data_IF_759240108294
#
_entry.id   IF_759240108294
#
_cell.length_a   1.000
_cell.length_b   1.000
_cell.length_c   1.000
_cell.angle_alpha   90.00
_cell.angle_beta   90.00
_cell.angle_gamma   90.00
#
_symmetry.space_group_name_H-M   'P 1'
#
loop_
_entity.id
_entity.type
_entity.pdbx_description
1 polymer ?
#
# COMPACT_ATOMS: atom_id res chain seq x y z
N UNK A 1 -35.94 46.44 -51.28
CA UNK A 1 -35.41 47.01 -50.84
C UNK A 1 -33.95 46.20 -50.71
N UNK A 2 -32.95 46.74 -51.28
CA UNK A 2 -31.80 47.71 -50.41
C UNK A 2 -30.64 46.16 -49.95
N UNK A 3 -30.02 45.29 -51.15
CA UNK A 3 -28.13 46.21 -50.58
C UNK A 3 -27.72 45.77 -49.48
N UNK A 4 -26.68 44.41 -49.98
CA UNK A 4 -24.82 45.11 -50.09
C UNK A 4 -24.40 44.43 -48.72
N UNK A 5 -23.38 44.00 -48.45
CA UNK A 5 -21.94 43.92 -49.53
C UNK A 5 -20.82 43.32 -47.78
N UNK A 6 -19.69 42.62 -48.61
CA UNK A 6 -18.34 43.17 -48.44
C UNK A 6 -18.47 42.66 -46.35
N UNK A 7 -17.65 42.16 -45.91
CA UNK A 7 -15.94 42.00 -46.29
C UNK A 7 -14.96 41.24 -45.10
N UNK A 8 -14.72 40.39 -44.48
CA UNK A 8 -12.98 40.50 -44.95
C UNK A 8 -11.94 40.47 -43.72
N UNK A 9 -10.87 40.21 -43.42
CA UNK A 9 -9.94 40.19 -42.43
C UNK A 9 -9.20 38.70 -42.44
N UNK A 10 -8.03 38.08 -42.50
CA UNK A 10 -7.22 37.88 -42.46
C UNK A 10 -6.86 38.44 -41.00
N UNK A 11 -6.35 37.31 -39.80
CA UNK A 11 -5.28 37.57 -39.25
C UNK A 11 -4.58 36.25 -38.98
N UNK A 12 -2.74 36.81 -39.36
CA UNK A 12 -2.41 35.31 -39.16
C UNK A 12 -1.17 35.16 -37.54
N UNK A 13 -0.71 33.86 -37.34
CA UNK A 13 0.08 33.94 -36.35
C UNK A 13 0.37 34.63 -34.76
N UNK A 14 0.82 33.56 -33.89
CA UNK A 14 1.82 33.60 -33.28
C UNK A 14 2.31 32.30 -32.78
N UNK A 15 3.23 31.85 -32.98
CA UNK A 15 4.32 31.20 -32.07
C UNK A 15 5.10 31.49 -31.27
N UNK A 16 4.84 31.21 -29.73
CA UNK A 16 5.59 31.57 -29.05
C UNK A 16 6.28 30.57 -28.15
N UNK A 17 7.60 30.32 -28.40
CA UNK A 17 8.58 29.40 -27.46
C UNK A 17 8.18 29.42 -25.84
N UNK A 18 8.19 28.47 -25.23
CA UNK A 18 8.54 28.79 -23.68
C UNK A 18 10.10 27.56 -23.53
N UNK A 19 11.14 27.54 -24.12
CA UNK A 19 12.62 27.08 -23.26
C UNK A 19 12.52 27.37 -21.69
N UNK A 20 12.37 26.36 -20.79
CA UNK A 20 12.84 26.87 -19.75
C UNK A 20 13.91 26.14 -19.26
N UNK A 21 15.53 26.04 -19.12
CA UNK A 21 16.26 25.29 -18.61
C UNK A 21 15.84 25.02 -17.15
N UNK A 22 16.45 24.01 -16.44
CA UNK A 22 17.62 23.94 -15.08
C UNK A 22 17.34 24.46 -14.26
N UNK A 23 15.93 24.23 -13.21
CA UNK A 23 16.81 23.96 -11.94
C UNK A 23 17.32 22.70 -11.44
N UNK A 24 18.46 22.37 -11.65
CA UNK A 24 19.44 20.92 -10.85
C UNK A 24 18.96 21.81 -9.00
N UNK A 25 18.68 20.49 -8.83
CA UNK A 25 19.13 20.71 -6.69
C UNK A 25 18.94 19.35 -7.15
N UNK A 26 20.48 18.97 -7.39
CA UNK A 26 21.14 17.36 -6.97
C UNK A 26 20.84 17.75 -5.33
N UNK A 27 19.81 17.29 -4.54
CA UNK A 27 19.87 17.09 -3.39
C UNK A 27 19.69 15.67 -2.74
N UNK A 28 21.04 14.96 -2.44
CA UNK A 28 20.94 13.79 -1.48
C UNK A 28 20.35 12.67 -2.18
N UNK A 29 20.70 12.03 -3.08
CA UNK A 29 19.94 10.20 -3.42
C UNK A 29 20.69 9.58 -2.40
N UNK A 30 19.64 9.53 -1.14
CA UNK A 30 19.10 8.22 -0.92
C UNK A 30 18.12 8.04 -1.23
N UNK A 31 17.87 7.51 -2.66
CA UNK A 31 16.20 6.76 -3.13
C UNK A 31 15.62 5.91 -2.14
N UNK A 32 14.99 6.54 -1.83
CA UNK A 32 13.66 5.60 -1.04
C UNK A 32 13.61 4.46 -2.38
N UNK A 33 14.06 3.41 -2.39
CA UNK A 33 13.87 1.99 -2.88
C UNK A 33 12.17 2.03 -2.54
N UNK A 34 11.40 2.57 -3.79
CA UNK A 34 9.87 2.28 -3.43
C UNK A 34 9.49 1.06 -2.88
N UNK A 35 8.92 0.67 -1.63
CA UNK A 35 8.14 -0.74 -1.63
C UNK A 35 7.38 -1.10 -2.34
N UNK A 36 8.00 -2.39 -2.89
CA UNK A 36 7.80 -2.94 -3.59
C UNK A 36 6.55 -4.23 -2.78
N UNK A 37 5.74 -5.19 -4.01
CA UNK A 37 5.04 -6.45 -3.63
C UNK A 37 5.91 -6.95 -3.19
N UNK A 38 6.99 -7.35 -3.86
CA UNK A 38 8.16 -8.26 -3.46
C UNK A 38 8.60 -8.10 -2.17
N UNK A 39 8.95 -6.82 -1.78
CA UNK A 39 9.21 -6.36 0.02
C UNK A 39 8.44 -7.36 1.11
N UNK A 40 7.69 -7.71 1.10
CA UNK A 40 6.30 -8.00 1.45
C UNK A 40 6.50 -9.53 2.08
N UNK A 41 6.87 -10.20 1.11
CA UNK A 41 7.36 -11.86 0.66
C UNK A 41 7.96 -12.52 1.88
N UNK A 42 7.41 -13.12 2.64
CA UNK A 42 8.23 -13.87 3.19
C UNK A 42 7.63 -14.38 4.52
N UNK A 43 8.07 -15.37 5.41
CA UNK A 43 6.94 -15.44 6.26
C UNK A 43 7.25 -14.55 7.77
N UNK A 44 6.11 -14.34 8.65
CA UNK A 44 5.51 -13.49 9.90
C UNK A 44 4.61 -13.91 10.79
N UNK A 45 5.51 -13.68 11.64
CA UNK A 45 4.61 -13.94 13.25
C UNK A 45 3.97 -12.69 14.07
N UNK A 46 2.56 -12.70 14.16
CA UNK A 46 1.49 -11.64 14.81
C UNK A 46 2.01 -11.62 16.54
N UNK A 47 2.16 -10.51 16.97
CA UNK A 47 1.83 -9.92 17.59
C UNK A 47 0.68 -9.22 18.30
N UNK A 48 -0.27 -9.28 19.06
CA UNK A 48 -0.98 -8.55 19.18
C UNK A 48 -1.27 -7.48 20.61
N UNK A 49 -1.76 -6.16 20.16
CA UNK A 49 -1.53 -4.90 21.80
C UNK A 49 -2.85 -5.19 22.04
N UNK A 50 -2.47 -5.02 23.61
CA UNK A 50 -3.81 -4.40 24.82
C UNK A 50 -3.08 -3.16 25.05
N UNK A 51 -4.14 -2.06 25.49
CA UNK A 51 -3.43 -0.96 25.71
C UNK A 51 -2.49 -1.19 26.69
N UNK A 52 -1.17 -0.67 26.78
CA UNK A 52 -0.67 -1.29 27.96
C UNK A 52 0.24 -2.40 28.02
N UNK A 53 -0.18 -3.20 27.04
CA UNK A 53 0.64 -4.50 26.93
C UNK A 53 1.10 -5.38 25.67
N UNK A 54 1.65 -5.35 24.92
CA UNK A 54 2.03 -6.44 23.72
C UNK A 54 2.57 -7.58 24.54
N UNK A 55 2.18 -8.62 24.59
CA UNK A 55 2.54 -10.40 25.05
C UNK A 55 1.12 -10.86 25.28
N UNK A 56 0.46 -10.58 24.66
CA UNK A 56 -1.07 -11.32 24.47
C UNK A 56 -0.55 -12.80 23.61
N UNK A 57 -0.95 -14.29 24.53
CA UNK A 57 -0.02 -15.04 23.71
C UNK A 57 -0.97 -15.89 22.24
N UNK A 58 -1.20 -15.19 21.65
CA UNK A 58 -1.64 -15.60 19.95
C UNK A 58 -0.26 -14.97 19.27
N UNK A 59 0.05 -15.98 18.45
CA UNK A 59 1.18 -15.90 17.81
C UNK A 59 0.72 -17.07 16.29
N UNK A 60 0.10 -16.10 15.56
CA UNK A 60 -0.46 -16.39 14.29
C UNK A 60 0.97 -16.28 13.24
N UNK A 61 1.27 -17.39 13.17
CA UNK A 61 1.88 -17.49 11.86
C UNK A 61 1.57 -17.12 10.36
N UNK A 62 2.14 -16.23 9.45
CA UNK A 62 1.84 -15.96 8.24
C UNK A 62 3.01 -16.04 7.29
N UNK A 63 2.17 -16.32 5.85
CA UNK A 63 3.12 -16.41 4.68
C UNK A 63 2.58 -15.57 3.66
N UNK A 64 3.58 -14.55 3.65
CA UNK A 64 3.14 -13.58 2.06
C UNK A 64 4.07 -13.82 0.70
N UNK A 65 3.24 -14.47 -0.05
CA UNK A 65 3.83 -14.46 -1.42
C UNK A 65 3.41 -13.70 -2.58
N UNK A 66 4.35 -13.48 -3.10
CA UNK A 66 3.79 -12.75 -4.39
C UNK A 66 3.36 -14.14 -5.57
N UNK A 67 2.43 -13.93 -6.18
CA UNK A 67 1.70 -14.92 -7.29
C UNK A 67 2.19 -14.72 -8.71
N UNK A 68 2.13 -15.17 -9.96
CA UNK A 68 3.03 -14.94 -11.07
C UNK A 68 1.96 -13.68 -11.69
N UNK A 69 0.92 -13.30 -11.71
CA UNK A 69 0.39 -11.79 -12.30
C UNK A 69 0.83 -10.73 -11.19
N UNK A 70 1.96 -10.94 -10.38
CA UNK A 70 2.35 -9.97 -9.17
C UNK A 70 1.31 -9.74 -8.24
N UNK A 71 0.02 -10.35 -7.15
CA UNK A 71 -0.26 -10.00 -6.83
C UNK A 71 0.13 -10.50 -5.54
N UNK A 72 -0.66 -9.97 -4.55
CA UNK A 72 0.02 -10.70 -2.94
C UNK A 72 -0.86 -11.70 -2.61
N UNK A 73 -0.25 -12.25 -2.06
CA UNK A 73 -1.00 -13.92 -1.58
C UNK A 73 -0.78 -13.92 0.21
N UNK A 74 -1.45 -14.05 0.58
CA UNK A 74 -1.65 -14.18 1.83
C UNK A 74 -2.16 -15.37 2.71
N UNK A 75 -1.23 -16.21 3.69
CA UNK A 75 -1.59 -17.84 4.03
C UNK A 75 -1.50 -17.57 4.99
N UNK A 76 -2.45 -18.08 5.88
CA UNK A 76 -1.77 -18.43 7.46
C UNK A 76 -1.52 -20.10 7.63
N UNK A 77 -0.05 -20.43 8.49
CA UNK A 77 0.66 -21.29 8.60
C UNK A 77 0.17 -22.04 9.33
N UNK A 78 0.02 -21.78 10.69
CA UNK A 78 -0.99 -22.61 11.60
C UNK A 78 -2.20 -22.89 12.07
N UNK A 79 -2.95 -22.42 10.96
CA UNK A 79 -4.51 -22.25 11.27
C UNK A 79 -4.87 -22.28 9.79
N UNK A 80 -6.28 -22.91 9.90
CA UNK A 80 -7.03 -23.17 8.47
C UNK A 80 -7.66 -21.80 8.66
N UNK A 81 -7.75 -20.89 8.13
CA UNK A 81 -8.93 -19.62 7.82
C UNK A 81 -8.66 -18.95 6.70
N UNK A 82 -10.11 -18.63 6.16
CA UNK A 82 -10.11 -17.76 4.76
C UNK A 82 -9.65 -16.50 4.86
N UNK A 83 -8.56 -15.91 3.84
CA UNK A 83 -8.28 -14.88 3.78
C UNK A 83 -8.75 -14.12 2.23
N UNK A 84 -8.65 -13.16 1.99
CA UNK A 84 -9.01 -12.62 0.95
C UNK A 84 -8.88 -11.28 0.81
N UNK A 85 -9.31 -10.30 -0.14
CA UNK A 85 -8.88 -8.60 -0.71
C UNK A 85 -7.71 -8.46 -0.46
N UNK A 86 -7.15 -9.27 -0.34
CA UNK A 86 -5.29 -8.51 -0.12
C UNK A 86 -4.87 -7.65 -1.13
N UNK A 87 -4.10 -6.77 -0.81
CA UNK A 87 -3.88 -5.52 -1.20
C UNK A 87 -2.71 -5.21 -0.79
N UNK A 88 -1.68 -4.31 -1.90
CA UNK A 88 -0.38 -3.68 -1.52
C UNK A 88 -0.61 -1.80 -1.77
N UNK A 89 -0.63 -1.01 -1.11
CA UNK A 89 -0.64 0.14 -1.72
C UNK A 89 0.26 1.08 -0.83
N UNK A 90 1.12 1.17 -1.42
CA UNK A 90 2.66 1.77 -1.03
C UNK A 90 3.34 0.60 -0.70
N UNK A 91 3.97 1.39 0.66
CA UNK A 91 4.21 0.25 2.60
C UNK A 91 3.11 -0.32 2.95
N UNK A 92 1.61 0.00 2.51
CA UNK A 92 1.03 -0.79 3.33
C UNK A 92 0.42 -2.00 2.70
N UNK A 93 -0.21 -2.84 3.28
CA UNK A 93 -0.24 -4.53 3.00
C UNK A 93 -1.98 -4.34 3.79
N UNK A 94 -3.27 -4.61 3.19
CA UNK A 94 -4.01 -5.00 3.92
C UNK A 94 -4.95 -6.54 3.17
N UNK A 95 -5.60 -6.94 3.87
CA UNK A 95 -6.30 -8.32 3.69
C UNK A 95 -7.45 -8.12 5.02
N UNK A 96 -8.55 -9.21 4.79
CA UNK A 96 -9.66 -9.45 5.12
C UNK A 96 -9.47 -11.04 5.64
N UNK A 97 -9.53 -11.26 6.55
CA UNK A 97 -9.27 -12.39 7.55
C UNK A 97 -11.00 -13.16 7.85
N UNK A 98 -11.40 -14.39 7.69
CA UNK A 98 -12.52 -14.67 8.15
C UNK A 98 -12.48 -16.20 8.71
N UNK A 99 -12.87 -15.53 9.97
CA UNK A 99 -12.67 -16.41 11.23
C UNK A 99 -14.52 -17.01 11.39
N UNK A 100 -14.66 -18.46 12.08
CA UNK A 100 -15.63 -18.80 12.35
C UNK A 100 -16.71 -18.41 12.66
N UNK A 101 -16.27 -16.73 13.85
CA UNK A 101 -17.16 -16.04 14.00
C UNK A 101 -17.33 -15.28 13.59
N UNK A 102 -16.38 -13.90 13.11
CA UNK A 102 -16.41 -12.97 12.87
C UNK A 102 -14.99 -12.72 11.41
N UNK A 103 -15.38 -11.60 11.24
CA UNK A 103 -14.41 -10.87 10.02
C UNK A 103 -13.57 -9.92 10.83
N UNK A 104 -12.32 -10.39 10.55
CA UNK A 104 -10.95 -9.53 11.29
C UNK A 104 -10.30 -8.45 9.72
N UNK A 105 -10.45 -6.75 9.64
CA UNK A 105 -9.11 -6.73 8.63
C UNK A 105 -8.19 -6.22 9.49
N UNK A 106 -7.29 -6.43 8.51
CA UNK A 106 -5.83 -5.79 8.69
C UNK A 106 -5.60 -4.48 7.78
N UNK A 107 -4.44 -3.88 8.36
CA UNK A 107 -3.89 -2.94 7.85
C UNK A 107 -2.87 -2.53 7.96
N UNK A 108 -0.86 -3.20 7.81
CA UNK A 108 0.18 -3.06 8.36
C UNK A 108 0.88 -2.58 7.09
N UNK A 109 1.71 -1.36 7.90
CA UNK A 109 2.54 -0.94 7.21
C UNK A 109 4.24 -1.28 7.43
N UNK A 110 4.68 -1.78 6.74
CA UNK A 110 6.12 -2.56 6.39
C UNK A 110 7.23 -1.33 6.90
N UNK A 111 7.61 -1.48 7.92
CA UNK A 111 9.06 -0.90 8.56
C UNK A 111 9.92 -0.57 7.45
N UNK A 112 10.99 0.60 7.65
CA UNK A 112 12.03 0.51 7.07
C UNK A 112 13.08 -0.30 6.97
N UNK A 113 13.05 -1.02 8.41
CA UNK A 113 14.22 -1.81 8.50
C UNK A 113 13.78 -3.11 7.59
N UNK A 114 12.76 -3.25 6.91
CA UNK A 114 12.14 -4.84 6.64
C UNK A 114 11.52 -5.62 7.82
N UNK A 115 12.16 -5.31 9.21
CA UNK A 115 11.71 -6.30 10.28
C UNK A 115 10.80 -6.55 10.75
N UNK A 116 9.59 -5.49 10.47
CA UNK A 116 8.43 -5.06 11.27
C UNK A 116 7.38 -4.98 10.27
N UNK A 117 6.16 -5.35 10.25
CA UNK A 117 4.94 -4.69 9.64
C UNK A 117 4.32 -4.36 10.86
N UNK A 118 3.79 -2.81 11.07
CA UNK A 118 2.75 -2.37 12.34
C UNK A 118 2.01 -1.92 11.59
N UNK A 119 0.75 -2.29 12.31
CA UNK A 119 -0.91 -1.61 12.10
C UNK A 119 -1.79 -1.44 13.10
N UNK A 120 -3.02 -2.09 12.52
CA UNK A 120 -4.53 -2.72 13.18
C UNK A 120 -4.56 -3.77 12.68
N UNK A 121 -5.45 -4.37 13.67
CA UNK A 121 -6.74 -5.38 13.28
C UNK A 121 -7.88 -4.53 13.41
N UNK A 122 -9.12 -4.98 13.24
CA UNK A 122 -10.19 -4.52 13.29
C UNK A 122 -11.22 -5.35 13.38
N UNK A 123 -11.69 -5.54 13.94
CA UNK A 123 -12.75 -6.54 14.55
C UNK A 123 -14.21 -5.89 14.62
N UNK A 124 -14.97 -6.59 14.82
CA UNK A 124 -16.21 -6.13 14.78
C UNK A 124 -16.65 -5.16 16.53
N UNK A 125 -15.68 -5.72 17.42
CA UNK A 125 -16.09 -4.78 18.85
C UNK A 125 -15.28 -3.51 18.89
N UNK A 126 -13.81 -4.03 18.08
CA UNK A 126 -12.48 -2.60 18.45
C UNK A 126 -11.59 -2.98 17.34
N UNK A 127 -10.85 -1.78 17.55
CA UNK A 127 -9.70 -1.31 16.86
C UNK A 127 -8.48 -1.91 17.54
N UNK A 128 -7.69 -2.95 17.29
CA UNK A 128 -6.47 -3.28 18.19
C UNK A 128 -4.76 -2.95 17.59
N UNK A 129 -4.21 -2.07 17.86
CA UNK A 129 -2.89 -2.20 17.31
C UNK A 129 -2.29 -4.09 17.44
N UNK A 130 -1.22 -4.30 15.81
CA UNK A 130 -0.61 -5.63 15.65
C UNK A 130 0.25 -5.29 15.23
N UNK A 131 1.63 -6.19 15.56
CA UNK A 131 2.68 -6.24 15.03
C UNK A 131 3.20 -7.50 14.62
N UNK A 132 3.57 -7.70 13.38
CA UNK A 132 4.26 -8.85 12.31
C UNK A 132 5.41 -8.77 12.44
N UNK A 133 6.19 -9.45 12.83
CA UNK A 133 8.24 -9.78 13.04
C UNK A 133 7.94 -10.51 11.80
N UNK A 134 9.21 -10.16 10.86
CA UNK A 134 9.05 -11.10 9.85
C UNK A 134 10.19 -12.12 10.63
N UNK A 135 10.01 -13.68 10.17
CA UNK A 135 10.90 -14.61 10.93
C UNK A 135 11.50 -15.47 9.65
N UNK A 136 11.27 -15.39 8.64
CA UNK A 136 11.96 -15.88 7.40
C UNK A 136 12.13 -14.89 6.07
#
# INVERSE_FOLDING_TARGET
MTRSVQQGFLVALLVWMACSACISADDAGKGAQGVTPASFVGEWSEHWGTPGQTDVTYHDQYKVRQEDNGAVKVTILNRKQLIKDERVEKDTLTFTQHTDRYVVKYSLTLQPDNKWMIGTATTPKEVVPVKWERTK
#
